data_IF_479889955069
#
_entry.id   IF_479889955069
#
_cell.length_a   1.000
_cell.length_b   1.000
_cell.length_c   1.000
_cell.angle_alpha   90.00
_cell.angle_beta   90.00
_cell.angle_gamma   90.00
#
_symmetry.space_group_name_H-M   'P 1'
#
loop_
_entity.id
_entity.type
_entity.pdbx_description
1 polymer ?
#
# COMPACT_ATOMS: atom_id res chain seq x y z
N UNK A 1 -12.92 3.20 8.80
CA UNK A 1 -13.57 2.99 7.44
C UNK A 1 -12.96 0.82 7.26
N UNK A 2 -13.84 0.20 6.72
CA UNK A 2 -13.45 -1.05 6.55
C UNK A 2 -12.76 -1.34 5.22
N UNK A 3 -12.18 -1.92 5.23
CA UNK A 3 -10.57 -2.63 4.10
C UNK A 3 -10.59 -3.60 3.78
N UNK A 4 -11.23 -4.02 2.39
CA UNK A 4 -10.95 -5.28 2.26
C UNK A 4 -10.00 -6.05 0.40
N UNK A 5 -9.43 -6.56 0.78
CA UNK A 5 -8.30 -7.33 -0.20
C UNK A 5 -9.05 -8.31 -1.31
N UNK A 6 -8.95 -8.92 -2.09
CA UNK A 6 -9.36 -9.50 -3.18
C UNK A 6 -8.58 -10.09 -4.35
N UNK A 7 -8.24 -10.39 -4.88
CA UNK A 7 -7.81 -11.74 -5.97
C UNK A 7 -8.12 -12.20 -6.97
N UNK A 8 -8.43 -11.28 -7.96
CA UNK A 8 -8.69 -11.44 -9.16
C UNK A 8 -8.74 -13.22 -9.86
N UNK A 9 -7.06 -13.90 -9.87
CA UNK A 9 -7.05 -14.82 -10.32
C UNK A 9 -8.11 -16.21 -9.21
N UNK A 10 -8.18 -15.30 -8.36
CA UNK A 10 -9.41 -15.99 -7.06
C UNK A 10 -11.08 -16.47 -7.31
N UNK A 11 -11.08 -15.82 -8.36
CA UNK A 11 -12.44 -16.22 -8.75
C UNK A 11 -12.38 -17.38 -10.13
N UNK A 12 -11.33 -17.99 -10.22
CA UNK A 12 -11.06 -19.70 -10.55
C UNK A 12 -9.98 -19.31 -12.01
N UNK A 13 -9.77 -20.73 -13.00
CA UNK A 13 -9.12 -20.79 -13.92
C UNK A 13 -9.22 -19.64 -15.17
N UNK A 14 -10.68 -19.87 -15.20
CA UNK A 14 -11.03 -19.03 -16.66
C UNK A 14 -10.76 -17.34 -16.23
N UNK A 15 -10.49 -16.89 -14.61
CA UNK A 15 -10.44 -15.57 -14.85
C UNK A 15 -8.99 -15.48 -15.27
N UNK A 16 -7.74 -16.89 -14.58
CA UNK A 16 -6.81 -16.97 -14.80
C UNK A 16 -6.34 -16.73 -16.40
N UNK A 17 -7.13 -17.55 -17.15
CA UNK A 17 -6.84 -17.50 -18.49
C UNK A 17 -6.97 -16.13 -19.05
N UNK A 18 -8.10 -15.32 -18.77
CA UNK A 18 -8.67 -14.48 -19.40
C UNK A 18 -7.43 -13.09 -19.22
N UNK A 19 -7.19 -13.20 -17.38
CA UNK A 19 -5.83 -12.08 -16.94
C UNK A 19 -4.26 -12.32 -17.78
N UNK A 20 -4.40 -13.94 -18.34
CA UNK A 20 -3.36 -13.68 -18.39
C UNK A 20 -2.63 -13.46 -20.38
N UNK A 21 -3.74 -13.31 -20.78
CA UNK A 21 -4.17 -12.80 -22.23
C UNK A 21 -4.38 -11.32 -22.14
N UNK A 22 -4.24 -10.77 -21.10
CA UNK A 22 -5.10 -9.35 -21.15
C UNK A 22 -6.37 -8.99 -21.72
N UNK A 23 -6.98 -9.96 -21.58
CA UNK A 23 -8.76 -9.42 -22.25
C UNK A 23 -9.50 -8.98 -21.51
N UNK A 24 -10.56 -8.52 -22.01
CA UNK A 24 -11.28 -7.84 -21.10
C UNK A 24 -12.11 -9.11 -20.31
N UNK A 25 -12.70 -8.72 -18.96
CA UNK A 25 -12.83 -9.81 -18.27
C UNK A 25 -14.97 -10.19 -19.21
N UNK A 26 -15.18 -11.18 -18.98
CA UNK A 26 -16.24 -11.53 -19.34
C UNK A 26 -17.50 -11.31 -18.97
N UNK A 27 -18.80 -11.07 -19.50
CA UNK A 27 -20.08 -10.31 -18.98
C UNK A 27 -20.58 -10.65 -17.78
N UNK A 28 -20.45 -11.80 -17.25
CA UNK A 28 -20.51 -12.37 -15.80
C UNK A 28 -19.53 -11.60 -14.77
N UNK A 29 -18.05 -11.99 -15.09
CA UNK A 29 -17.13 -11.40 -14.39
C UNK A 29 -17.27 -9.88 -14.55
N UNK A 30 -17.73 -9.00 -15.01
CA UNK A 30 -18.27 -7.29 -15.03
C UNK A 30 -18.79 -7.37 -14.35
N UNK A 31 -20.64 -7.86 -14.72
CA UNK A 31 -21.29 -7.86 -13.48
C UNK A 31 -21.05 -7.74 -12.29
N UNK A 32 -20.43 -9.00 -11.67
CA UNK A 32 -19.79 -9.56 -10.53
C UNK A 32 -18.69 -8.49 -9.98
N UNK A 33 -18.15 -7.99 -10.57
CA UNK A 33 -16.94 -7.20 -10.01
C UNK A 33 -18.05 -5.87 -9.53
N UNK A 34 -18.86 -5.21 -10.78
CA UNK A 34 -19.50 -4.16 -10.62
C UNK A 34 -20.66 -3.85 -9.43
N UNK A 35 -21.07 -5.49 -9.13
CA UNK A 35 -21.59 -5.26 -8.33
C UNK A 35 -21.60 -5.21 -6.87
N UNK A 36 -20.02 -5.84 -6.80
CA UNK A 36 -19.15 -5.41 -5.44
C UNK A 36 -18.48 -4.06 -5.48
N UNK A 37 -18.10 -3.00 -6.43
CA UNK A 37 -17.92 -1.61 -6.18
C UNK A 37 -19.04 -1.26 -6.06
N UNK A 38 -20.13 -1.68 -6.10
CA UNK A 38 -21.52 -0.40 -5.92
C UNK A 38 -21.77 -0.64 -4.37
N UNK A 39 -22.02 -2.09 -4.49
CA UNK A 39 -22.04 -2.04 -2.91
C UNK A 39 -20.37 -1.50 -1.63
N UNK A 40 -19.17 -1.74 -2.26
CA UNK A 40 -18.37 -0.58 -1.48
C UNK A 40 -18.24 0.82 -1.52
N UNK A 41 -18.90 0.99 -2.76
CA UNK A 41 -19.08 3.00 -2.95
C UNK A 41 -20.21 2.84 -1.59
N UNK A 42 -21.38 2.30 -1.42
CA UNK A 42 -22.89 2.50 -0.80
C UNK A 42 -22.67 2.52 0.81
N UNK A 43 -21.61 1.59 0.99
CA UNK A 43 -20.88 1.25 2.34
C UNK A 43 -19.74 2.01 2.67
N UNK A 44 -18.89 3.06 1.65
CA UNK A 44 -17.92 3.28 2.02
C UNK A 44 -16.47 2.34 2.18
N UNK A 45 -16.44 1.55 1.52
CA UNK A 45 -15.20 0.25 2.31
C UNK A 45 -14.14 0.42 1.05
N UNK A 46 -12.82 0.56 1.66
CA UNK A 46 -11.84 -0.02 0.20
C UNK A 46 -11.45 -1.14 -0.02
N UNK A 47 -11.79 -1.04 -1.39
CA UNK A 47 -11.72 -2.55 -2.29
C UNK A 47 -9.98 -2.27 -2.64
N UNK A 48 -9.25 -3.55 -2.34
CA UNK A 48 -7.63 -3.44 -2.62
C UNK A 48 -7.51 -4.79 -3.43
N UNK A 49 -7.30 -4.65 -5.09
CA UNK A 49 -6.71 -5.64 -5.61
C UNK A 49 -5.36 -5.99 -5.22
N UNK A 50 -5.49 -7.31 -4.68
CA UNK A 50 -4.02 -7.83 -4.45
C UNK A 50 -3.01 -8.55 -5.98
N UNK A 51 -1.70 -7.37 -6.02
CA UNK A 51 -0.73 -7.68 -7.03
C UNK A 51 -0.26 -9.53 -6.99
N UNK A 52 -0.24 -10.10 -7.78
CA UNK A 52 0.24 -11.31 -8.17
C UNK A 52 1.76 -11.69 -9.00
N UNK A 53 2.23 -12.51 -9.45
CA UNK A 53 3.00 -12.68 -10.53
C UNK A 53 2.99 -12.17 -11.97
N UNK A 54 4.13 -11.57 -12.16
CA UNK A 54 4.24 -10.46 -13.12
C UNK A 54 3.69 -11.57 -14.33
N UNK A 55 3.47 -12.56 -14.52
CA UNK A 55 3.32 -13.02 -16.03
C UNK A 55 1.41 -12.79 -15.64
N UNK A 56 0.46 -12.38 -14.82
CA UNK A 56 -0.39 -12.08 -14.73
C UNK A 56 -0.77 -10.78 -15.05
N UNK A 57 -0.35 -9.77 -13.84
CA UNK A 57 -0.09 -8.48 -13.48
C UNK A 57 -0.64 -7.82 -14.31
N UNK A 58 -0.30 -8.35 -15.64
CA UNK A 58 -0.46 -6.57 -16.55
C UNK A 58 -2.16 -6.85 -16.79
N UNK A 59 -3.17 -8.21 -16.98
CA UNK A 59 -4.19 -8.37 -17.11
C UNK A 59 -4.81 -7.66 -15.97
N UNK A 60 -4.31 -8.11 -14.75
CA UNK A 60 -4.78 -7.44 -13.14
C UNK A 60 -5.09 -5.65 -13.24
N UNK A 61 -3.83 -4.91 -13.45
CA UNK A 61 -3.69 -3.93 -13.95
C UNK A 61 -4.90 -2.83 -14.58
N UNK A 62 -5.17 -3.52 -15.76
CA UNK A 62 -5.72 -3.27 -16.56
C UNK A 62 -7.11 -3.31 -16.05
N UNK A 63 -8.05 -4.39 -15.46
CA UNK A 63 -8.91 -4.40 -15.12
C UNK A 63 -9.23 -3.21 -14.04
N UNK A 64 -8.34 -3.65 -13.15
CA UNK A 64 -8.31 -2.22 -12.05
C UNK A 64 -8.40 -1.23 -12.23
N UNK A 65 -7.61 -0.77 -13.24
CA UNK A 65 -7.98 0.75 -14.32
C UNK A 65 -9.07 1.09 -14.72
N UNK A 66 -9.45 -0.18 -14.94
CA UNK A 66 -11.29 -0.12 -15.62
C UNK A 66 -12.26 0.56 -14.05
N UNK A 67 -11.99 -0.73 -13.45
CA UNK A 67 -12.84 -0.70 -12.12
C UNK A 67 -12.30 0.61 -11.29
N UNK A 68 -11.22 1.14 -11.11
CA UNK A 68 -11.06 2.42 -10.47
C UNK A 68 -11.71 3.54 -11.00
N UNK A 69 -11.79 3.85 -12.44
CA UNK A 69 -12.60 5.01 -12.98
C UNK A 69 -13.79 4.99 -12.48
N UNK A 70 -14.51 3.57 -12.47
CA UNK A 70 -16.05 3.32 -12.19
C UNK A 70 -16.50 3.73 -11.19
N UNK A 71 -15.11 3.59 -10.04
CA UNK A 71 -15.70 3.80 -8.66
C UNK A 71 -15.54 4.95 -7.86
N UNK A 72 -13.81 5.72 -8.47
CA UNK A 72 -13.37 6.91 -7.76
C UNK A 72 -14.00 7.50 -8.80
N UNK A 73 -14.59 7.88 -9.92
CA UNK A 73 -15.01 9.13 -10.40
C UNK A 73 -16.09 9.57 -10.03
N UNK A 74 -17.47 8.23 -9.01
CA UNK A 74 -18.43 8.23 -8.19
C UNK A 74 -17.82 8.95 -6.71
N UNK A 75 -16.47 9.23 -6.04
CA UNK A 75 -16.04 9.83 -4.84
C UNK A 75 -14.87 10.63 -5.28
N UNK A 76 -15.62 11.95 -5.69
CA UNK A 76 -14.17 13.04 -6.02
C UNK A 76 -13.31 13.28 -4.69
N UNK A 77 -12.12 13.00 -4.96
CA UNK A 77 -11.31 13.34 -4.10
C UNK A 77 -11.01 12.17 -3.07
N UNK A 78 -11.46 11.19 -3.13
CA UNK A 78 -11.44 9.54 -2.12
C UNK A 78 -11.24 8.51 -3.20
N UNK A 79 -10.42 7.51 -3.04
CA UNK A 79 -10.37 6.44 -3.66
C UNK A 79 -10.78 5.54 -3.11
N UNK A 80 -12.19 4.87 -3.52
CA UNK A 80 -12.66 3.56 -2.90
C UNK A 80 -11.73 2.47 -3.79
N UNK A 81 -11.55 2.25 -4.73
CA UNK A 81 -10.94 0.60 -5.48
C UNK A 81 -9.14 1.38 -5.78
N UNK A 82 -8.46 0.55 -5.32
CA UNK A 82 -7.10 0.59 -5.34
C UNK A 82 -6.01 -0.48 -5.93
N UNK A 83 -5.19 0.15 -6.93
CA UNK A 83 -4.71 -0.82 -8.06
C UNK A 83 -2.99 -1.00 -6.17
N UNK A 84 -2.93 -2.44 -6.65
CA UNK A 84 -1.55 -2.87 -6.10
C UNK A 84 -0.33 -2.92 -6.59
N UNK A 85 0.72 -1.63 -6.72
CA UNK A 85 1.86 -1.96 -7.39
C UNK A 85 3.20 -2.42 -6.66
N UNK A 86 3.87 -3.42 -7.18
CA UNK A 86 5.40 -3.95 -6.24
C UNK A 86 6.74 -3.66 -6.77
N UNK A 87 7.09 -2.50 -5.70
CA UNK A 87 8.07 -1.27 -5.82
C UNK A 87 9.64 -2.76 -6.84
N UNK A 88 9.47 -4.00 -6.02
CA UNK A 88 10.70 -4.53 -6.73
C UNK A 88 10.58 -4.65 -8.61
N UNK A 89 9.74 -4.60 -8.92
CA UNK A 89 10.11 -4.46 -10.16
C UNK A 89 10.50 -3.06 -10.56
N UNK A 90 11.47 -2.96 -11.65
CA UNK A 90 11.86 -1.97 -11.98
C UNK A 90 11.29 -1.11 -13.09
N UNK A 91 9.75 -2.14 -13.63
CA UNK A 91 8.64 -1.03 -14.17
C UNK A 91 7.58 -0.40 -13.76
N UNK A 92 7.71 -0.74 -11.99
CA UNK A 92 6.68 -0.17 -11.44
C UNK A 92 6.79 1.32 -11.78
N UNK A 93 7.90 2.29 -11.34
CA UNK A 93 7.26 3.34 -11.47
C UNK A 93 6.96 4.23 -12.57
N UNK A 94 7.47 3.46 -13.81
CA UNK A 94 6.91 3.52 -15.38
C UNK A 94 5.38 3.07 -15.15
N UNK A 95 5.02 1.77 -14.97
CA UNK A 95 3.76 2.19 -15.14
C UNK A 95 2.77 2.70 -14.01
N UNK A 96 3.32 3.06 -12.96
CA UNK A 96 2.38 3.99 -12.04
C UNK A 96 2.23 5.72 -12.28
N UNK A 97 3.52 5.96 -13.09
CA UNK A 97 3.17 7.02 -13.75
C UNK A 97 2.20 7.62 -14.96
N UNK A 98 1.82 6.35 -16.21
CA UNK A 98 1.02 5.94 -17.03
C UNK A 98 0.00 6.46 -16.36
N UNK A 99 -0.50 5.49 -14.89
CA UNK A 99 -1.87 5.03 -14.20
C UNK A 99 -2.40 6.36 -13.72
N UNK A 100 -1.12 7.25 -13.41
CA UNK A 100 -1.55 8.61 -13.05
C UNK A 100 -2.10 9.34 -14.09
N UNK A 101 -1.49 9.12 -14.83
CA UNK A 101 -1.76 10.47 -16.36
C UNK A 101 -2.81 10.20 -16.70
N UNK A 102 -3.25 8.58 -16.92
CA UNK A 102 -4.27 8.47 -17.10
C UNK A 102 -5.59 8.55 -16.42
N UNK A 103 -5.28 8.38 -14.92
CA UNK A 103 -6.27 9.28 -14.02
C UNK A 103 -6.47 10.75 -13.92
N UNK A 104 -5.54 11.80 -14.33
CA UNK A 104 -5.41 12.97 -14.66
C UNK A 104 -6.33 13.02 -16.27
N UNK A 105 -6.62 12.57 -17.15
CA UNK A 105 -7.02 12.69 -18.35
C UNK A 105 -8.48 12.24 -17.95
N UNK A 106 -8.67 11.29 -17.06
CA UNK A 106 -10.14 10.68 -17.08
C UNK A 106 -11.39 11.69 -15.74
N UNK A 107 -9.83 12.18 -14.72
CA UNK A 107 -10.67 13.22 -14.28
C UNK A 107 -10.82 12.35 -12.78
N UNK A 108 -10.45 11.37 -12.10
CA UNK A 108 -10.32 10.52 -11.15
C UNK A 108 -9.29 10.73 -9.94
N UNK A 109 -9.74 10.19 -8.55
CA UNK A 109 -8.53 10.16 -7.66
C UNK A 109 -8.15 8.71 -7.90
N UNK A 110 -6.64 8.31 -8.32
CA UNK A 110 -5.87 7.23 -8.02
C UNK A 110 -5.98 6.20 -6.83
N UNK A 111 -6.29 5.47 -6.87
CA UNK A 111 -6.18 4.83 -5.75
C UNK A 111 -4.98 3.58 -5.99
N UNK A 112 -3.71 4.15 -4.63
CA UNK A 112 -2.69 3.19 -5.02
C UNK A 112 -2.18 2.31 -3.65
N UNK A 113 -1.91 0.87 -3.56
CA UNK A 113 -1.20 0.69 -2.41
C UNK A 113 0.33 0.18 -2.92
N UNK A 114 0.95 0.75 -2.30
CA UNK A 114 1.92 0.48 -2.57
C UNK A 114 2.92 -1.15 -1.94
N UNK A 115 3.63 -1.83 -2.39
CA UNK A 115 4.02 -2.65 -1.57
C UNK A 115 5.94 -2.68 -1.83
N UNK A 116 6.48 -3.57 -1.12
CA UNK A 116 8.05 -3.97 -1.96
C UNK A 116 8.04 -5.40 -2.90
N UNK A 117 7.19 -6.24 -2.55
CA UNK A 117 6.56 -7.73 -3.83
C UNK A 117 6.25 -8.81 -2.85
N UNK A 118 5.92 -10.03 -3.20
CA UNK A 118 5.95 -11.25 -2.57
C UNK A 118 6.18 -12.14 -3.40
N UNK A 119 6.59 -11.67 -4.53
CA UNK A 119 6.70 -12.99 -6.05
C UNK A 119 8.60 -13.06 -6.13
N UNK A 120 9.00 -12.26 -4.98
CA UNK A 120 10.77 -12.16 -5.90
C UNK A 120 11.75 -12.89 -6.14
N UNK A 121 11.22 -14.56 -5.33
CA UNK A 121 12.06 -16.18 -5.37
C UNK A 121 11.28 -16.77 -7.10
N UNK A 122 10.32 -15.99 -7.43
CA UNK A 122 9.22 -16.77 -8.26
C UNK A 122 9.80 -15.83 -9.94
N UNK A 123 9.80 -14.77 -9.61
CA UNK A 123 9.99 -13.50 -11.03
C UNK A 123 11.00 -13.81 -11.45
N UNK A 124 11.34 -13.69 -12.68
CA UNK A 124 12.14 -13.56 -13.80
C UNK A 124 13.30 -12.05 -13.13
N UNK A 125 14.63 -12.64 -13.03
CA UNK A 125 15.91 -11.99 -12.76
C UNK A 125 15.41 -10.32 -13.21
N UNK A 126 15.74 -10.43 -14.42
CA UNK A 126 15.96 -9.15 -15.20
C UNK A 126 14.32 -8.29 -14.87
N UNK A 127 13.59 -8.33 -14.61
CA UNK A 127 12.33 -7.85 -14.06
C UNK A 127 12.45 -6.70 -13.21
N UNK A 128 13.50 -7.69 -11.72
CA UNK A 128 13.14 -7.20 -10.45
C UNK A 128 14.76 -6.32 -10.45
N UNK A 129 14.60 -5.32 -9.10
CA UNK A 129 15.67 -4.52 -9.06
C UNK A 129 17.14 -5.77 -8.27
N UNK A 130 18.48 -4.81 -8.75
CA UNK A 130 19.83 -6.14 -8.40
C UNK A 130 19.23 -6.36 -7.21
N UNK A 131 19.73 -5.25 -6.47
CA UNK A 131 19.59 -5.56 -4.69
C UNK A 131 18.25 -5.05 -4.15
N UNK A 132 18.34 -5.50 -2.52
CA UNK A 132 17.42 -4.96 -1.84
C UNK A 132 17.50 -3.66 -1.42
N UNK A 133 17.89 -3.07 -1.80
CA UNK A 133 18.64 -1.27 -1.46
C UNK A 133 18.26 -0.67 -2.53
N UNK A 134 18.62 -1.19 -4.00
CA UNK A 134 17.42 -0.40 -4.77
C UNK A 134 16.02 -0.49 -4.55
N UNK A 135 15.31 -1.73 -4.51
CA UNK A 135 13.86 -2.04 -4.07
C UNK A 135 13.78 -1.11 -3.00
N UNK A 136 14.09 -0.97 -2.06
CA UNK A 136 13.69 0.02 -0.87
C UNK A 136 14.32 1.75 -1.48
N UNK A 137 15.28 2.07 -2.61
CA UNK A 137 15.08 3.14 -2.80
C UNK A 137 13.83 3.66 -3.47
N UNK A 138 13.44 2.66 -4.70
CA UNK A 138 12.42 2.30 -5.63
C UNK A 138 10.81 2.97 -4.53
N UNK A 139 11.15 2.08 -3.53
CA UNK A 139 9.65 2.14 -2.74
C UNK A 139 10.03 3.88 -2.36
N UNK A 140 10.36 4.05 -1.03
CA UNK A 140 10.79 5.12 -0.11
C UNK A 140 10.67 6.51 -1.30
N UNK A 141 10.92 6.39 -2.68
CA UNK A 141 11.30 7.42 -3.69
C UNK A 141 9.74 7.63 -4.39
N UNK A 142 9.16 6.17 -4.45
CA UNK A 142 7.86 6.44 -5.09
C UNK A 142 6.85 7.19 -3.94
N UNK A 143 6.71 6.64 -2.46
CA UNK A 143 5.76 7.28 -1.30
C UNK A 143 6.20 8.90 -1.12
N UNK A 144 7.37 9.20 -1.41
CA UNK A 144 7.36 10.74 -1.23
C UNK A 144 7.07 11.64 -2.53
N UNK A 145 7.02 10.98 -3.66
CA UNK A 145 6.43 11.32 -4.56
C UNK A 145 4.80 11.40 -4.69
N UNK A 146 3.99 10.51 -4.36
CA UNK A 146 2.62 10.67 -3.63
C UNK A 146 2.13 11.27 -2.79
N UNK A 147 3.20 11.17 -1.66
CA UNK A 147 2.75 12.33 -0.60
C UNK A 147 2.64 13.62 -1.13
N UNK A 148 3.77 13.96 -1.50
CA UNK A 148 4.28 15.80 -1.77
C UNK A 148 3.88 15.71 -3.18
N UNK A 149 2.79 15.39 -3.94
CA UNK A 149 2.35 15.24 -5.16
C UNK A 149 2.96 15.73 -6.03
N UNK A 150 4.58 15.64 -6.07
CA UNK A 150 5.77 16.15 -7.56
C UNK A 150 6.15 14.72 -7.79
N UNK A 151 6.99 15.02 -9.04
CA UNK A 151 7.28 13.94 -10.16
C UNK A 151 8.42 13.84 -9.32
N UNK A 152 9.85 13.26 -9.28
CA UNK A 152 11.00 13.24 -8.48
C UNK A 152 11.54 12.04 -9.62
N UNK A 153 13.38 11.82 -9.09
CA UNK A 153 14.13 11.01 -9.96
C UNK A 153 13.63 9.54 -10.08
N UNK A 154 12.46 9.16 -8.56
CA UNK A 154 12.41 7.70 -9.21
C UNK A 154 10.91 7.62 -9.65
N UNK A 155 10.38 8.71 -9.53
CA UNK A 155 8.94 8.42 -10.34
C UNK A 155 8.70 9.75 -11.32
N UNK A 156 9.11 9.71 -12.59
CA UNK A 156 8.77 10.68 -13.56
C UNK A 156 7.55 10.87 -14.41
N UNK A 157 7.35 11.81 -14.81
CA UNK A 157 6.36 11.84 -15.35
C UNK A 157 5.88 11.15 -16.88
N UNK A 158 5.06 10.14 -17.19
CA UNK A 158 4.88 10.11 -18.50
C UNK A 158 3.87 10.79 -19.46
N UNK A 159 3.84 12.02 -19.33
CA UNK A 159 3.30 13.10 -20.38
C UNK A 159 4.33 14.25 -20.01
N UNK A 160 4.65 14.80 -21.54
CA UNK A 160 5.38 16.13 -22.00
C UNK A 160 5.12 17.41 -21.01
N UNK A 161 4.12 17.28 -21.08
CA UNK A 161 2.92 18.50 -20.39
C UNK A 161 2.86 18.75 -18.97
N UNK A 162 2.98 17.62 -18.26
CA UNK A 162 2.52 17.15 -16.77
C UNK A 162 4.19 16.62 -16.05
N UNK A 163 4.85 17.67 -16.22
CA UNK A 163 6.62 17.21 -15.80
C UNK A 163 6.29 17.37 -14.05
N UNK A 164 5.76 18.49 -13.71
CA UNK A 164 5.90 18.32 -11.79
C UNK A 164 5.11 18.06 -10.79
N UNK A 165 3.81 18.26 -11.37
CA UNK A 165 2.34 17.58 -10.16
C UNK A 165 2.24 16.38 -10.59
N UNK A 166 2.03 15.85 -9.58
CA UNK A 166 0.74 14.49 -9.48
C UNK A 166 -0.75 14.87 -9.37
N UNK A 167 -1.53 13.93 -10.37
CA UNK A 167 -3.02 13.96 -9.82
C UNK A 167 -3.34 13.70 -8.56
N UNK A 168 -4.73 14.40 -8.15
CA UNK A 168 -5.61 13.94 -6.84
C UNK A 168 -5.28 12.06 -6.88
N UNK A 169 -4.37 11.83 -6.16
CA UNK A 169 -4.15 10.20 -5.59
C UNK A 169 -4.48 9.89 -4.00
N UNK A 170 -4.63 9.10 -3.45
CA UNK A 170 -4.68 8.32 -2.48
C UNK A 170 -3.79 7.34 -2.20
N UNK A 171 -3.26 6.98 -1.24
CA UNK A 171 -2.20 5.84 -1.46
C UNK A 171 -2.16 5.20 0.49
N UNK A 172 -2.34 3.28 0.12
CA UNK A 172 -2.30 2.61 0.86
C UNK A 172 -0.73 2.49 1.31
N UNK A 173 0.55 2.41 1.95
CA UNK A 173 1.83 1.93 2.05
C UNK A 173 1.82 0.93 2.86
N UNK A 174 2.31 -0.27 2.44
CA UNK A 174 2.52 -1.38 3.08
C UNK A 174 3.90 -2.21 3.26
N UNK A 175 3.75 -2.20 4.43
CA UNK A 175 5.06 -2.31 4.54
C UNK A 175 5.47 -2.68 6.23
N UNK A 176 6.72 -3.43 6.42
CA UNK A 176 7.11 -4.13 7.56
C UNK A 176 8.43 -2.97 8.14
N UNK A 177 9.10 -2.61 7.22
CA UNK A 177 10.14 -1.73 7.20
C UNK A 177 9.98 -0.51 8.38
N UNK A 178 10.36 0.11 9.35
CA UNK A 178 10.24 0.84 10.02
C UNK A 178 10.93 2.13 10.05
N UNK A 179 11.85 2.27 8.92
CA UNK A 179 12.64 3.32 8.52
C UNK A 179 11.78 3.78 7.49
N UNK A 180 10.91 3.08 6.26
CA UNK A 180 10.13 3.17 5.46
C UNK A 180 9.19 4.06 5.85
N UNK A 181 8.62 3.46 6.98
CA UNK A 181 7.31 3.76 8.03
C UNK A 181 7.81 5.33 8.41
N UNK A 182 8.77 5.67 8.98
CA UNK A 182 9.49 6.69 9.97
C UNK A 182 9.48 7.61 8.80
N UNK A 183 9.97 7.42 7.49
CA UNK A 183 10.29 8.21 6.31
C UNK A 183 9.13 9.19 6.01
N UNK A 184 8.00 7.93 6.14
CA UNK A 184 6.51 8.86 5.21
C UNK A 184 5.89 9.24 6.16
N UNK A 185 6.02 8.97 8.07
CA UNK A 185 5.55 9.61 8.72
C UNK A 185 6.15 11.31 8.88
N UNK A 186 7.20 11.77 8.79
CA UNK A 186 8.01 12.34 8.85
C UNK A 186 8.01 13.66 7.89
N UNK A 187 7.91 13.38 6.51
CA UNK A 187 6.90 14.18 5.70
C UNK A 187 5.66 14.30 5.33
N UNK A 188 4.81 13.62 6.50
CA UNK A 188 3.60 14.27 6.72
C UNK A 188 3.93 15.13 7.52
N UNK A 189 4.54 14.70 8.82
CA UNK A 189 4.65 15.91 9.80
C UNK A 189 5.00 17.16 9.47
N UNK A 190 5.90 17.24 8.50
CA UNK A 190 6.47 18.47 8.26
C UNK A 190 5.43 18.88 6.91
N UNK A 191 5.09 18.53 6.05
CA UNK A 191 3.68 18.68 5.73
C UNK A 191 2.80 19.78 6.62
N UNK A 192 2.53 18.96 7.84
CA UNK A 192 1.59 19.86 8.69
C UNK A 192 1.91 20.82 9.05
N UNK A 193 3.17 20.96 9.89
CA UNK A 193 3.85 21.85 10.23
C UNK A 193 4.30 22.77 9.21
N UNK A 194 4.21 22.98 7.85
CA UNK A 194 4.01 24.19 6.66
C UNK A 194 2.96 24.33 6.17
N UNK A 195 1.90 23.83 7.31
CA UNK A 195 0.43 23.90 6.61
C UNK A 195 0.06 23.49 5.35
N UNK A 196 0.93 22.81 4.72
CA UNK A 196 0.83 21.77 3.45
C UNK A 196 -0.33 21.10 3.54
N UNK A 197 -1.28 21.06 2.68
CA UNK A 197 -2.53 20.41 2.30
C UNK A 197 -2.73 19.78 1.04
N UNK A 198 -1.90 18.65 0.78
CA UNK A 198 -2.30 18.06 -0.77
C UNK A 198 -3.49 16.98 -0.86
N UNK A 199 -4.18 17.02 -0.27
CA UNK A 199 -5.27 16.24 -0.39
C UNK A 199 -5.25 14.83 -0.31
N UNK A 200 -3.82 14.24 0.07
CA UNK A 200 -3.62 13.03 0.03
C UNK A 200 -3.95 12.04 1.21
N UNK A 201 -5.00 11.21 1.12
CA UNK A 201 -5.15 9.92 2.01
C UNK A 201 -4.22 9.44 2.30
N UNK A 202 -3.65 9.25 2.94
CA UNK A 202 -2.51 8.59 3.44
C UNK A 202 -2.78 6.92 4.85
N UNK A 203 -2.80 5.85 4.02
CA UNK A 203 -2.68 4.96 5.31
C UNK A 203 -1.72 3.81 5.30
N UNK A 204 -1.41 3.17 6.31
CA UNK A 204 -0.31 2.63 6.73
C UNK A 204 -0.38 1.28 6.64
N UNK A 205 -0.53 -0.06 6.21
CA UNK A 205 -0.85 -1.09 6.01
C UNK A 205 -0.12 -1.93 6.46
N UNK A 206 0.13 -3.52 7.48
CA UNK A 206 0.81 -4.31 7.80
C UNK A 206 -0.30 -5.60 8.09
N UNK A 207 0.73 -7.04 7.52
CA UNK A 207 0.36 -7.92 8.29
C UNK A 207 -0.25 -7.83 9.62
N UNK A 208 -1.14 -8.56 10.46
CA UNK A 208 -1.17 -8.91 11.68
C UNK A 208 -0.30 -10.07 11.65
N UNK A 209 0.58 -9.94 13.13
CA UNK A 209 1.59 -10.54 13.95
C UNK A 209 2.75 -10.64 13.11
N UNK A 210 2.94 -8.98 12.06
CA UNK A 210 4.03 -9.04 11.57
C UNK A 210 4.80 -7.72 12.17
N UNK A 211 5.62 -7.54 13.17
CA UNK A 211 6.52 -6.00 13.28
C UNK A 211 5.32 -5.09 13.70
N UNK A 212 4.39 -5.10 14.93
CA UNK A 212 3.34 -4.80 15.34
C UNK A 212 3.64 -3.84 16.42
N UNK A 213 5.40 -3.71 16.63
CA UNK A 213 5.94 -2.40 17.18
C UNK A 213 5.73 -1.38 16.07
N UNK A 214 6.04 -1.15 14.76
CA UNK A 214 6.27 -0.37 14.12
C UNK A 214 4.75 0.23 14.09
N UNK A 215 3.79 -0.57 14.07
CA UNK A 215 2.23 0.11 14.25
C UNK A 215 2.10 1.03 15.76
N UNK A 216 2.72 0.36 16.54
CA UNK A 216 2.56 0.81 17.77
C UNK A 216 3.58 2.12 18.24
N UNK A 217 4.47 2.23 17.68
CA UNK A 217 5.52 3.31 17.52
C UNK A 217 4.53 4.82 17.03
N UNK A 218 4.23 4.39 15.73
CA UNK A 218 3.72 5.11 14.78
C UNK A 218 2.53 5.85 15.47
N UNK A 219 1.69 5.34 16.29
CA UNK A 219 0.59 5.33 17.23
C UNK A 219 1.01 6.47 18.10
N UNK A 220 2.22 5.88 19.30
CA UNK A 220 2.70 6.32 20.08
C UNK A 220 3.16 7.66 19.74
N UNK A 221 3.98 7.92 18.78
CA UNK A 221 4.54 8.51 18.24
C UNK A 221 3.66 10.31 18.02
N UNK A 222 2.75 9.71 17.38
CA UNK A 222 1.62 11.13 17.02
C UNK A 222 1.16 11.34 18.67
N UNK A 223 0.50 10.08 19.66
CA UNK A 223 0.36 10.88 20.76
C UNK A 223 1.08 11.78 21.97
N UNK A 224 2.48 11.36 21.49
CA UNK A 224 3.68 12.29 22.17
C UNK A 224 3.88 13.46 21.44
N UNK A 225 3.27 13.66 19.94
CA UNK A 225 3.80 15.01 19.48
C UNK A 225 2.22 15.82 19.68
N UNK A 226 1.03 15.15 19.51
CA UNK A 226 -0.32 15.96 19.87
C UNK A 226 -0.30 16.86 21.21
N UNK A 227 0.20 16.13 22.22
CA UNK A 227 0.56 17.02 23.63
C UNK A 227 1.68 17.77 23.69
N UNK A 228 2.64 18.23 22.33
CA UNK A 228 3.43 19.45 22.19
C UNK A 228 3.24 20.36 21.73
N UNK A 229 2.03 20.36 20.41
CA UNK A 229 1.62 21.62 19.87
C UNK A 229 0.54 21.46 19.44
N UNK A 230 -0.68 22.70 18.88
CA UNK A 230 -1.78 22.82 18.64
C UNK A 230 -1.77 22.85 17.29
N UNK A 231 -0.91 21.49 16.72
CA UNK A 231 -1.60 22.02 14.69
C UNK A 231 -2.24 21.01 14.70
N UNK A 232 -3.41 21.56 13.96
CA UNK A 232 -4.00 20.21 13.20
C UNK A 232 -3.40 18.63 12.55
N UNK A 233 -2.53 17.84 13.18
CA UNK A 233 -2.11 16.67 12.65
C UNK A 233 -3.01 15.82 12.68
N UNK A 234 -3.26 15.53 11.34
CA UNK A 234 -4.21 14.51 11.36
C UNK A 234 -3.38 12.56 11.86
N UNK A 235 -4.26 11.96 12.68
CA UNK A 235 -3.72 10.82 13.36
C UNK A 235 -3.32 9.71 12.56
N UNK A 236 -2.14 9.01 12.47
CA UNK A 236 -1.97 7.68 11.22
C UNK A 236 -2.97 7.13 11.43
N UNK A 237 -3.32 6.96 9.95
CA UNK A 237 -4.38 5.54 9.97
C UNK A 237 -3.96 4.33 9.47
N UNK A 238 -3.72 3.39 10.35
CA UNK A 238 -3.05 2.16 10.60
C UNK A 238 -4.46 1.20 10.28
N UNK A 239 -4.15 0.55 9.19
CA UNK A 239 -4.82 -1.10 9.32
C UNK A 239 -3.78 -2.19 9.44
N UNK A 240 -4.62 -3.29 10.30
CA UNK A 240 -3.94 -4.55 10.14
C UNK A 240 -4.60 -5.42 9.04
N UNK A 241 -4.21 -5.97 8.09
CA UNK A 241 -4.40 -7.41 7.25
C UNK A 241 -4.42 -8.74 8.17
N UNK A 242 -5.79 -8.95 8.26
CA UNK A 242 -5.82 -10.40 8.28
C UNK A 242 -6.65 -11.11 7.38
N UNK A 243 -6.20 -12.24 7.44
CA UNK A 243 -6.91 -13.36 6.36
C UNK A 243 -7.33 -14.01 6.86
N UNK A 244 -8.84 -14.65 6.32
CA UNK A 244 -9.90 -14.99 6.74
C UNK A 244 -10.42 -16.31 5.39
N UNK A 245 -10.57 -17.27 6.01
CA UNK A 245 -10.69 -18.70 5.05
C UNK A 245 -10.08 -19.85 6.27
N UNK A 246 -10.74 -21.25 5.23
CA UNK A 246 -10.40 -22.33 5.86
C UNK A 246 -8.44 -22.92 5.35
N UNK A 247 -7.73 -23.11 6.25
CA UNK A 247 -6.12 -23.31 5.99
C UNK A 247 -6.07 -24.00 4.53
N UNK A 248 -6.65 -24.53 4.00
CA UNK A 248 -6.51 -24.88 2.40
C UNK A 248 -7.04 -23.54 1.61
N UNK A 249 -7.78 -22.97 1.75
CA UNK A 249 -7.68 -21.51 0.91
C UNK A 249 -6.60 -20.16 1.58
N UNK A 250 -6.21 -20.60 2.56
CA UNK A 250 -5.34 -19.58 3.08
C UNK A 250 -3.56 -20.13 2.64
N UNK A 251 -3.52 -21.05 2.26
CA UNK A 251 -2.16 -22.03 1.87
C UNK A 251 -1.32 -21.27 1.06
N UNK A 252 -1.47 -20.81 0.43
CA UNK A 252 -0.67 -19.92 -0.88
C UNK A 252 -0.33 -18.82 0.03
N UNK A 253 -1.19 -18.02 1.19
CA UNK A 253 -0.99 -17.08 2.21
C UNK A 253 0.22 -17.34 2.47
N UNK A 254 0.02 -18.48 3.51
CA UNK A 254 1.10 -18.79 5.06
C UNK A 254 2.05 -19.37 3.84
N UNK A 255 2.00 -19.88 2.78
CA UNK A 255 3.26 -20.41 2.19
C UNK A 255 4.23 -19.32 2.13
N UNK A 256 3.83 -17.74 1.20
CA UNK A 256 4.71 -17.00 1.12
C UNK A 256 4.67 -15.88 2.50
N UNK A 257 4.42 -16.16 3.42
CA UNK A 257 4.54 -15.90 4.73
C UNK A 257 5.56 -16.30 5.59
N UNK A 258 5.85 -17.74 5.15
CA UNK A 258 6.83 -18.65 5.65
C UNK A 258 7.73 -18.27 4.91
N UNK A 259 8.00 -18.28 3.82
CA UNK A 259 9.31 -17.67 3.08
C UNK A 259 9.62 -16.11 3.41
N UNK A 260 8.83 -15.37 3.48
CA UNK A 260 8.93 -14.18 4.19
C UNK A 260 9.35 -14.17 5.13
N UNK A 261 9.32 -14.89 6.29
CA UNK A 261 9.42 -14.66 7.56
C UNK A 261 11.03 -15.39 7.70
N UNK A 262 11.36 -16.44 7.37
CA UNK A 262 12.70 -16.56 6.79
C UNK A 262 13.54 -15.86 6.91
N UNK A 263 13.66 -14.91 5.69
CA UNK A 263 14.37 -13.46 5.17
C UNK A 263 14.46 -12.65 6.41
N UNK A 264 13.10 -12.65 7.33
CA UNK A 264 12.49 -11.82 8.39
C UNK A 264 12.96 -11.79 9.96
N UNK A 265 13.73 -13.40 9.91
CA UNK A 265 14.53 -14.20 10.61
C UNK A 265 15.34 -12.84 11.27
N UNK A 266 16.58 -12.26 10.05
CA UNK A 266 17.43 -11.04 10.55
C UNK A 266 16.37 -10.06 11.35
N UNK A 267 15.76 -9.67 11.03
CA UNK A 267 14.93 -8.54 12.25
C UNK A 267 14.14 -9.18 13.47
N UNK A 268 14.53 -10.31 13.62
CA UNK A 268 14.26 -10.90 14.87
C UNK A 268 14.83 -10.04 16.55
N UNK A 269 16.19 -9.88 15.92
CA UNK A 269 16.99 -8.72 17.06
C UNK A 269 16.27 -7.55 17.39
N UNK A 270 15.96 -6.84 16.18
CA UNK A 270 14.96 -5.38 16.22
C UNK A 270 14.11 -5.71 17.15
N UNK A 271 13.36 -6.32 16.73
CA UNK A 271 11.79 -6.65 17.38
C UNK A 271 11.89 -7.16 18.80
N UNK A 272 12.87 -7.79 19.17
CA UNK A 272 13.59 -8.45 20.64
C UNK A 272 14.00 -7.18 21.53
N UNK A 273 14.38 -6.16 20.65
CA UNK A 273 15.27 -4.97 21.39
C UNK A 273 14.29 -3.87 21.61
N UNK A 274 13.17 -3.66 20.80
CA UNK A 274 11.94 -2.81 20.93
C UNK A 274 11.10 -3.58 22.20
N UNK A 275 10.86 -5.13 22.02
CA UNK A 275 10.16 -5.71 23.31
C UNK A 275 10.64 -5.20 24.36
N UNK A 276 12.20 -5.02 24.24
CA UNK A 276 12.87 -5.17 25.64
C UNK A 276 12.80 -3.67 26.50
N UNK A 277 12.80 -2.84 25.51
CA UNK A 277 13.03 -1.47 25.43
C UNK A 277 11.22 -1.08 25.90
N UNK A 278 10.52 -1.63 25.51
CA UNK A 278 9.10 -1.93 26.09
C UNK A 278 8.76 -2.35 27.78
N UNK A 279 9.14 -3.63 27.93
CA UNK A 279 9.33 -4.28 29.33
C UNK A 279 10.13 -3.03 30.28
N UNK A 280 11.04 -2.33 30.16
CA UNK A 280 12.00 -1.50 30.97
C UNK A 280 10.92 -0.43 30.92
N UNK A 281 10.26 0.53 29.60
CA UNK A 281 9.43 1.83 29.84
C UNK A 281 8.29 1.63 30.92
N UNK A 282 7.42 0.34 30.61
CA UNK A 282 6.52 -0.52 31.77
C UNK A 282 6.96 -0.61 33.48
N UNK A 283 8.23 -1.54 33.07
CA UNK A 283 8.93 -1.78 34.94
C UNK A 283 9.25 -0.52 35.78
N UNK A 284 10.00 0.59 34.72
CA UNK A 284 10.00 2.07 35.91
C UNK A 284 8.76 2.55 35.52
N UNK A 285 7.82 2.16 34.98
CA UNK A 285 6.32 3.10 35.23
C UNK A 285 5.42 2.45 36.64
N UNK A 286 6.23 1.29 36.67
CA UNK A 286 4.96 0.39 37.65
C UNK A 286 5.79 1.03 39.23
N UNK A 287 7.32 0.72 38.86
CA UNK A 287 8.72 1.14 39.97
C UNK A 287 7.68 2.90 40.61
N UNK A 288 7.81 3.67 39.37
CA UNK A 288 7.18 5.23 39.68
C UNK A 288 5.47 5.21 40.29
N UNK A 289 4.74 4.39 40.61
CA UNK A 289 3.71 4.32 41.00
C UNK A 289 3.45 4.09 42.19
N UNK A 290 4.25 3.32 43.15
CA UNK A 290 4.91 2.26 44.35
C UNK A 290 5.79 3.22 45.19
N UNK A 291 5.87 4.12 44.72
CA UNK A 291 6.69 5.19 45.62
C UNK A 291 5.81 6.59 45.49
#
# INVERSE_FOLDING_TARGET
>A
MQTNWYRFTGMGVQALDVLQRQAAPTEFMDRAIQKVCDLAISRNVRLLVDAEEQAVQPGIEEWTMKYQKYCNSQTPGRAIFYNTYQAYLCSTPTTLAKHLEISRQEGYTLGVKLVRGAYLKTEPRHLIWSTKEETDQCYDGVVEALLTRKYNSMLKSASEKHQTDLPSVNVIIATHNRDSVRKAHALRTEQAMKGENHGVDLSYAQLQGMADEVSCELLQGFQSAEVMKGASMESPNVFKLLTWGSVKECMGFLMRRAIENTEAVGRTKQSQEAMFEELKRRARLAFRRSN
#
